data_IF_555927018027
#
_entry.id   IF_555927018027
#
_cell.length_a   1.000
_cell.length_b   1.000
_cell.length_c   1.000
_cell.angle_alpha   90.00
_cell.angle_beta   90.00
_cell.angle_gamma   90.00
#
_symmetry.space_group_name_H-M   'P 1'
#
loop_
_entity.id
_entity.type
_entity.pdbx_description
1 polymer ?
#
# COMPACT_ATOMS: atom_id res chain seq x y z
N UNK A 1 18.33 -0.07 58.90
CA UNK A 1 16.71 0.12 58.07
C UNK A 1 16.46 1.69 57.00
N UNK A 2 16.73 1.63 56.10
CA UNK A 2 15.84 2.28 55.00
C UNK A 2 15.80 1.78 54.16
N UNK A 3 14.78 0.80 53.10
CA UNK A 3 14.60 0.46 52.27
C UNK A 3 13.86 1.64 51.29
N UNK A 4 15.05 2.31 50.04
CA UNK A 4 13.75 3.27 49.15
C UNK A 4 12.95 2.30 48.17
N UNK A 5 11.75 2.12 47.78
CA UNK A 5 11.65 1.33 46.79
C UNK A 5 11.86 2.10 45.42
N UNK A 6 12.78 1.43 44.85
CA UNK A 6 13.25 1.55 43.49
C UNK A 6 11.85 1.60 42.58
N UNK A 7 11.18 2.33 42.08
CA UNK A 7 9.84 2.81 41.39
C UNK A 7 10.64 2.89 40.05
N UNK A 8 10.35 1.25 39.41
CA UNK A 8 10.79 1.01 37.54
C UNK A 8 9.68 1.76 36.63
N UNK A 9 9.54 2.78 37.08
CA UNK A 9 8.44 3.35 36.13
C UNK A 9 8.78 5.02 35.60
N UNK A 10 9.77 4.26 34.75
CA UNK A 10 10.24 4.78 33.74
C UNK A 10 11.19 4.64 31.86
N UNK A 11 10.39 3.45 31.75
CA UNK A 11 10.64 2.80 30.72
C UNK A 11 9.51 2.47 29.85
N UNK A 12 8.57 2.46 30.15
CA UNK A 12 7.07 2.01 29.07
C UNK A 12 6.96 2.99 28.08
N UNK A 13 7.58 3.32 26.80
CA UNK A 13 7.55 3.47 25.36
C UNK A 13 6.07 2.40 25.22
N UNK A 14 5.30 3.42 24.05
CA UNK A 14 4.20 2.52 24.28
C UNK A 14 4.91 1.55 22.94
N UNK A 15 4.90 0.19 23.22
CA UNK A 15 5.18 -0.62 22.39
C UNK A 15 4.23 -0.53 21.90
N UNK A 16 4.08 -0.70 20.12
CA UNK A 16 2.97 -0.57 19.57
C UNK A 16 2.96 -1.89 19.52
N UNK A 17 1.53 -2.44 19.25
CA UNK A 17 1.05 -4.39 19.66
C UNK A 17 2.54 -5.02 18.46
N UNK A 18 3.28 -5.94 18.94
CA UNK A 18 3.27 -7.01 17.94
C UNK A 18 2.75 -7.20 16.71
N UNK A 19 1.91 -6.88 16.25
CA UNK A 19 1.07 -7.25 14.91
C UNK A 19 0.43 -6.02 14.65
N UNK A 20 1.08 -4.83 14.70
CA UNK A 20 1.02 -3.83 13.54
C UNK A 20 1.61 -3.79 12.67
N UNK A 21 1.17 -4.10 11.19
CA UNK A 21 1.25 -4.20 10.28
C UNK A 21 2.55 -2.83 9.93
N UNK A 22 3.72 -2.93 10.59
CA UNK A 22 4.85 -2.18 9.82
C UNK A 22 5.14 -2.38 8.26
N UNK A 23 4.64 -3.10 7.66
CA UNK A 23 4.78 -2.67 6.35
C UNK A 23 3.10 -3.12 5.32
N UNK A 24 2.04 -2.37 5.88
CA UNK A 24 1.10 -2.02 4.90
C UNK A 24 0.86 -1.20 4.09
N UNK A 25 0.63 -0.69 3.04
CA UNK A 25 0.16 0.53 2.39
C UNK A 25 -1.74 0.50 2.38
N UNK A 26 -2.42 1.74 3.04
CA UNK A 26 -3.36 1.46 2.62
C UNK A 26 -4.28 2.61 1.46
N UNK A 27 -4.82 2.37 1.00
CA UNK A 27 -5.41 3.20 0.09
C UNK A 27 -6.83 3.47 -0.06
N UNK A 28 -7.36 4.37 -0.25
CA UNK A 28 -8.46 4.93 0.25
C UNK A 28 -9.16 5.25 -1.46
N UNK A 29 -10.21 4.77 -1.90
CA UNK A 29 -10.37 4.88 -3.20
C UNK A 29 -11.76 5.29 -3.23
N UNK A 30 -12.42 6.91 -3.62
CA UNK A 30 -13.74 6.85 -3.96
C UNK A 30 -13.97 7.15 -5.58
N UNK A 31 -15.27 6.44 -6.22
CA UNK A 31 -15.46 6.31 -7.21
C UNK A 31 -16.97 6.90 -7.62
N UNK A 32 -17.04 7.77 -8.70
CA UNK A 32 -18.62 8.29 -8.74
C UNK A 32 -18.90 8.50 -10.85
N UNK A 33 -20.16 8.50 -10.74
CA UNK A 33 -20.64 8.72 -12.13
C UNK A 33 -20.96 10.56 -12.11
N UNK A 34 -20.77 10.84 -13.13
CA UNK A 34 -20.63 12.22 -13.55
C UNK A 34 -21.83 12.06 -14.70
N UNK A 35 -23.05 12.38 -14.06
CA UNK A 35 -24.54 12.41 -15.19
C UNK A 35 -24.19 13.44 -16.25
N UNK A 36 -24.29 12.98 -17.52
CA UNK A 36 -24.49 14.37 -18.79
C UNK A 36 -25.59 14.45 -19.05
N UNK A 37 -26.35 15.84 -18.41
CA UNK A 37 -27.58 16.01 -18.56
C UNK A 37 -28.12 16.12 -20.22
N UNK A 38 -27.07 15.72 -20.83
CA UNK A 38 -27.25 15.57 -22.57
C UNK A 38 -27.12 14.49 -22.61
N UNK A 39 -28.61 14.14 -23.20
CA UNK A 39 -28.96 12.69 -23.44
C UNK A 39 -28.07 11.37 -24.62
N UNK A 40 -27.23 11.98 -25.19
CA UNK A 40 -26.34 11.11 -26.00
C UNK A 40 -24.68 10.87 -26.06
N UNK A 41 -24.48 11.38 -24.67
CA UNK A 41 -22.84 10.97 -23.85
C UNK A 41 -23.03 9.78 -23.00
N UNK A 42 -22.11 8.76 -23.08
CA UNK A 42 -21.97 7.44 -22.54
C UNK A 42 -21.14 8.07 -20.86
N UNK A 43 -22.21 7.35 -20.05
CA UNK A 43 -22.11 8.32 -18.72
C UNK A 43 -20.18 8.08 -18.45
N UNK A 44 -19.50 8.97 -17.93
CA UNK A 44 -18.52 9.01 -17.08
C UNK A 44 -18.20 8.87 -16.03
N UNK A 45 -17.80 8.04 -15.77
CA UNK A 45 -17.23 8.00 -14.58
C UNK A 45 -16.14 8.51 -13.79
N UNK A 46 -15.53 9.34 -12.87
CA UNK A 46 -14.47 9.59 -12.22
C UNK A 46 -14.28 9.24 -10.57
N UNK A 47 -12.88 9.05 -10.82
CA UNK A 47 -12.55 8.68 -8.93
C UNK A 47 -11.23 9.74 -8.61
N UNK A 48 -10.93 9.78 -7.31
CA UNK A 48 -9.57 9.85 -7.15
C UNK A 48 -9.17 8.94 -5.97
N UNK A 49 -8.16 8.35 -5.82
CA UNK A 49 -7.72 7.67 -5.00
C UNK A 49 -6.11 8.38 -4.20
N UNK A 50 -6.26 7.81 -2.77
CA UNK A 50 -5.21 8.54 -1.40
C UNK A 50 -4.75 7.71 -1.18
N UNK A 51 -3.59 7.59 -1.12
CA UNK A 51 -2.32 6.52 -0.46
C UNK A 51 -2.56 7.05 0.88
N UNK A 52 -3.15 6.89 2.40
CA UNK A 52 -3.46 7.22 3.67
C UNK A 52 -1.81 7.58 4.62
N UNK A 53 -0.75 7.07 4.48
CA UNK A 53 0.41 6.95 4.75
C UNK A 53 1.00 8.59 4.79
N UNK A 54 0.98 9.01 3.27
CA UNK A 54 2.07 9.92 2.58
C UNK A 54 1.11 10.70 2.25
N UNK A 55 -0.71 10.96 1.93
CA UNK A 55 -1.44 11.82 2.20
C UNK A 55 -1.30 11.79 0.10
N UNK A 56 -0.72 11.48 -0.78
CA UNK A 56 -0.72 11.60 -1.85
C UNK A 56 -2.15 11.01 -2.08
N UNK A 57 -2.78 12.29 -3.20
CA UNK A 57 -4.04 11.65 -4.17
C UNK A 57 -3.65 12.02 -5.69
N UNK A 58 -4.56 11.26 -6.46
CA UNK A 58 -4.21 11.44 -7.81
C UNK A 58 -6.12 11.13 -8.10
N UNK A 59 -6.50 12.30 -9.03
CA UNK A 59 -7.63 12.03 -9.62
C UNK A 59 -7.48 11.09 -11.02
N UNK A 60 -8.61 10.47 -11.38
CA UNK A 60 -8.43 9.21 -12.62
C UNK A 60 -9.59 9.37 -13.12
N UNK A 61 -9.81 8.64 -14.55
CA UNK A 61 -11.20 8.32 -14.93
C UNK A 61 -11.01 6.70 -16.13
N UNK A 62 -9.84 5.72 -15.13
CA UNK A 62 -9.94 4.75 -15.80
C UNK A 62 -9.20 3.98 -14.89
N UNK A 63 -9.28 2.94 -14.97
CA UNK A 63 -8.84 1.56 -14.30
C UNK A 63 -7.23 1.46 -13.66
N UNK A 64 -6.61 2.25 -15.29
CA UNK A 64 -5.27 1.93 -15.59
C UNK A 64 -4.26 3.26 -15.00
N UNK A 65 -5.25 4.13 -14.56
CA UNK A 65 -5.14 5.02 -13.53
C UNK A 65 -4.81 5.17 -12.15
N UNK A 66 -5.84 4.05 -11.63
CA UNK A 66 -5.44 3.44 -10.43
C UNK A 66 -3.60 2.52 -10.14
N UNK A 67 -3.88 1.53 -11.39
CA UNK A 67 -2.80 1.00 -11.34
C UNK A 67 -1.29 1.43 -11.44
N UNK A 68 -1.58 2.43 -11.99
CA UNK A 68 -0.45 3.60 -12.00
C UNK A 68 -0.15 4.20 -10.68
N UNK A 69 -0.86 4.30 -10.26
CA UNK A 69 -0.57 5.25 -8.55
C UNK A 69 -0.10 3.96 -7.74
N UNK A 70 -0.64 2.48 -7.65
CA UNK A 70 -0.09 1.56 -6.51
C UNK A 70 1.01 0.74 -7.12
N UNK A 71 1.29 1.04 -8.81
CA UNK A 71 2.56 0.10 -9.26
C UNK A 71 3.79 0.95 -8.01
N UNK A 72 4.21 1.78 -7.48
CA UNK A 72 5.65 2.12 -7.18
C UNK A 72 5.51 1.92 -5.93
N UNK A 73 4.37 1.46 -5.45
CA UNK A 73 4.87 1.13 -3.43
C UNK A 73 4.45 0.02 -3.65
N UNK A 74 4.16 -0.59 -4.74
CA UNK A 74 4.19 -2.33 -4.62
C UNK A 74 5.76 -2.87 -5.21
N UNK A 75 6.70 -1.99 -6.07
CA UNK A 75 7.58 -1.91 -6.84
C UNK A 75 8.46 -1.37 -5.57
N UNK A 76 8.40 -0.56 -4.57
CA UNK A 76 9.10 -0.48 -3.63
C UNK A 76 9.39 -1.91 -2.31
N UNK A 77 8.28 -2.54 -2.42
CA UNK A 77 8.25 -3.67 -1.52
C UNK A 77 8.47 -4.68 -1.92
N UNK A 78 9.18 -4.82 -3.46
CA UNK A 78 9.63 -5.96 -4.10
C UNK A 78 8.59 -7.20 -4.72
N UNK A 79 7.19 -6.43 -4.58
CA UNK A 79 6.42 -7.56 -5.04
C UNK A 79 6.23 -7.93 -6.82
N UNK A 80 6.93 -7.21 -7.30
CA UNK A 80 7.75 -7.67 -8.94
C UNK A 80 8.62 -8.67 -9.02
N UNK A 81 9.18 -8.77 -7.77
CA UNK A 81 10.40 -9.63 -7.96
C UNK A 81 10.44 -11.23 -7.99
N UNK A 82 9.59 -11.31 -9.23
CA UNK A 82 9.56 -13.48 -9.40
C UNK A 82 10.51 -13.72 -10.10
N UNK A 83 11.63 -13.89 -9.75
CA UNK A 83 12.47 -14.80 -9.93
C UNK A 83 12.51 -15.00 -12.04
N UNK A 84 14.16 -14.68 -12.19
CA UNK A 84 14.95 -15.10 -13.17
C UNK A 84 16.15 -15.91 -13.05
N UNK A 85 16.07 -17.10 -12.01
CA UNK A 85 17.41 -17.67 -11.52
C UNK A 85 16.76 -19.00 -11.16
N UNK A 86 15.74 -20.08 -11.82
CA UNK A 86 16.32 -21.46 -11.62
C UNK A 86 15.34 -22.15 -13.25
N UNK A 87 15.82 -21.89 -14.08
CA UNK A 87 15.74 -22.87 -14.95
C UNK A 87 17.81 -23.07 -15.52
N UNK A 88 18.56 -23.40 -14.93
CA UNK A 88 20.03 -23.77 -15.14
C UNK A 88 19.53 -25.11 -14.62
N UNK A 89 19.20 -25.81 -15.60
CA UNK A 89 19.08 -27.60 -15.53
C UNK A 89 20.81 -28.27 -15.70
N UNK A 90 20.82 -28.73 -14.53
CA UNK A 90 22.55 -29.15 -14.79
C UNK A 90 22.81 -30.59 -15.07
N UNK A 91 23.56 -29.85 -16.14
CA UNK A 91 24.69 -31.17 -16.78
C UNK A 91 24.08 -32.64 -17.04
N UNK A 92 23.91 -32.44 -18.49
CA UNK A 92 23.71 -33.54 -19.15
C UNK A 92 25.22 -34.16 -19.52
N UNK A 93 25.68 -35.23 -18.41
CA UNK A 93 26.93 -35.90 -18.69
C UNK A 93 27.06 -37.45 -18.89
N UNK A 94 27.54 -37.48 -20.11
CA UNK A 94 27.27 -38.55 -20.78
C UNK A 94 27.57 -40.15 -20.66
#
# INVERSE_FOLDING_TARGET
MNNTPSDPELSEQPTLPPNTPQNSHTFVIRIWLEDDESDEAAAFWRGHITHVLDQRRRFFQDLQGIKQFIAPYLEEWGAFHRAKSEIENPKTQP
#
